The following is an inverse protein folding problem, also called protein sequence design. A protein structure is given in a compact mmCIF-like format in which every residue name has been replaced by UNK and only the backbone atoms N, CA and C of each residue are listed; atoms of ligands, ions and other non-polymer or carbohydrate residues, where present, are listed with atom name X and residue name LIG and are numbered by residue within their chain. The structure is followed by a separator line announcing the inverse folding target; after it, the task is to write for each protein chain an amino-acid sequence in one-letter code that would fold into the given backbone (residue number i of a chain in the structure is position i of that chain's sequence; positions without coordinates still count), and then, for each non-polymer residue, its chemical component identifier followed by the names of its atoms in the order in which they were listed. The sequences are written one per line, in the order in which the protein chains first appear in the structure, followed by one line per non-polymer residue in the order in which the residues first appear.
data_IF_718700922576
#
_entry.id   IF_718700922576
#
_cell.length_a   1.000
_cell.length_b   1.000
_cell.length_c   1.000
_cell.angle_alpha   90.00
_cell.angle_beta   90.00
_cell.angle_gamma   90.00
#
_symmetry.space_group_name_H-M   'P 1'
#
loop_
_entity.id
_entity.type
_entity.pdbx_description
1 polymer ?
#
# COMPACT_ATOMS: atom_id res chain seq x y z
N UNK A 1 -4.07 1.75 10.27
CA UNK A 1 -5.34 2.62 11.33
C UNK A 1 -5.25 2.66 12.81
N UNK A 2 -5.41 3.02 13.73
CA UNK A 2 -5.77 3.42 14.60
C UNK A 2 -7.39 3.68 14.96
N UNK A 3 -8.42 2.67 15.36
CA UNK A 3 -9.51 2.79 15.94
C UNK A 3 -9.91 3.41 17.16
N UNK A 4 -10.26 4.73 16.68
CA UNK A 4 -10.82 5.20 18.09
C UNK A 4 -12.40 5.08 18.60
N UNK A 5 -13.38 5.09 17.20
CA UNK A 5 -14.59 3.93 17.64
C UNK A 5 -15.23 3.67 16.90
N UNK A 6 -15.89 2.28 17.36
CA UNK A 6 -16.70 1.40 16.57
C UNK A 6 -18.10 1.06 16.97
N UNK A 7 -18.95 1.69 16.48
CA UNK A 7 -20.35 1.44 16.32
C UNK A 7 -20.90 1.08 15.45
N UNK A 8 -21.19 -0.57 14.81
CA UNK A 8 -21.13 -1.05 13.73
C UNK A 8 -21.91 -1.87 14.55
N UNK A 9 -23.93 -1.87 13.80
CA UNK A 9 -24.99 -2.65 14.21
C UNK A 9 -24.68 -4.38 13.86
N UNK A 10 -25.55 -4.95 14.01
CA UNK A 10 -25.64 -6.30 13.25
C UNK A 10 -26.24 -6.58 11.94
N UNK A 11 -26.80 -5.22 11.64
CA UNK A 11 -27.93 -5.03 10.78
C UNK A 11 -27.19 -4.23 9.43
N UNK A 12 -25.55 -3.97 9.54
CA UNK A 12 -25.45 -3.46 8.10
C UNK A 12 -24.94 -2.00 8.38
N UNK A 13 -25.22 -0.91 9.36
CA UNK A 13 -25.55 0.51 9.27
C UNK A 13 -24.24 0.27 10.53
N UNK A 14 -23.89 1.53 10.51
CA UNK A 14 -22.96 1.83 11.62
C UNK A 14 -21.93 3.07 10.99
N UNK A 15 -20.53 3.05 12.13
CA UNK A 15 -20.37 4.53 12.21
C UNK A 15 -18.70 3.98 12.85
N UNK A 16 -17.96 4.55 12.28
CA UNK A 16 -16.31 3.89 12.73
C UNK A 16 -15.61 5.48 12.86
N UNK A 17 -14.86 5.44 13.73
CA UNK A 17 -14.05 6.94 13.43
C UNK A 17 -12.47 6.56 13.41
N UNK A 18 -11.43 6.63 12.85
CA UNK A 18 -10.51 6.31 12.28
C UNK A 18 -9.56 7.10 12.12
N UNK A 19 -8.29 7.00 12.78
CA UNK A 19 -7.06 7.69 12.54
C UNK A 19 -6.17 7.13 11.81
N UNK A 20 -5.59 7.51 10.69
CA UNK A 20 -4.77 6.85 10.00
C UNK A 20 -2.86 7.63 10.33
N UNK A 21 -2.33 6.98 11.12
CA UNK A 21 -0.92 7.21 10.53
C UNK A 21 0.15 6.78 10.44
N UNK A 22 -0.14 5.84 9.27
CA UNK A 22 0.69 5.77 8.24
C UNK A 22 0.36 5.64 7.30
N UNK A 23 1.75 5.88 6.17
CA UNK A 23 0.83 6.32 4.70
C UNK A 23 0.25 5.12 3.50
N UNK A 24 0.56 3.74 4.25
CA UNK A 24 -0.41 2.70 3.75
C UNK A 24 -2.09 2.51 4.39
N UNK A 25 -2.32 3.22 5.29
CA UNK A 25 -3.47 3.29 5.86
C UNK A 25 -4.55 4.23 5.05
N UNK A 26 -3.91 5.30 4.09
CA UNK A 26 -4.49 5.70 2.85
C UNK A 26 -4.67 4.87 2.09
N UNK A 27 -4.18 3.86 1.97
CA UNK A 27 -4.57 3.00 0.99
C UNK A 27 -5.58 1.74 1.44
N UNK A 28 -5.69 1.83 2.80
CA UNK A 28 -6.75 1.15 3.28
C UNK A 28 -8.31 1.97 3.76
N UNK A 29 -7.99 2.86 3.53
CA UNK A 29 -9.36 4.22 3.67
C UNK A 29 -9.73 4.15 2.84
N UNK A 30 -8.90 4.15 1.33
CA UNK A 30 -9.61 4.44 0.03
C UNK A 30 -9.68 2.79 -0.52
N UNK A 31 -9.90 1.90 0.22
CA UNK A 31 -10.15 0.61 -0.34
C UNK A 31 -12.22 0.68 0.54
N UNK A 32 -11.28 1.09 1.57
CA UNK A 32 -12.73 1.04 2.59
C UNK A 32 -13.81 2.13 2.22
N UNK A 33 -13.79 3.14 1.71
CA UNK A 33 -14.53 4.07 1.51
C UNK A 33 -15.48 3.95 0.38
N UNK A 34 -16.72 4.04 -0.25
CA UNK A 34 -17.23 3.59 -1.01
C UNK A 34 -18.29 4.50 -1.87
N UNK A 35 -18.50 5.11 -2.88
CA UNK A 35 -19.32 6.05 -3.52
C UNK A 35 -20.84 5.42 -2.76
N UNK A 36 -21.38 7.08 -2.57
CA UNK A 36 -22.88 6.35 -1.60
C UNK A 36 -23.02 7.13 -0.04
N UNK A 37 -21.62 6.29 0.55
CA UNK A 37 -21.09 6.53 2.11
C UNK A 37 -21.00 8.10 2.44
N UNK A 38 -21.03 8.26 4.24
CA UNK A 38 -21.03 9.32 4.31
C UNK A 38 -20.16 9.80 5.20
N UNK A 39 -18.91 10.48 4.73
CA UNK A 39 -17.51 10.87 5.81
C UNK A 39 -17.58 12.21 6.79
N UNK A 40 -17.07 12.35 7.44
CA UNK A 40 -17.20 13.54 8.64
C UNK A 40 -15.39 13.73 8.35
N UNK A 41 -15.10 14.99 8.01
CA UNK A 41 -13.52 15.32 8.32
C UNK A 41 -13.91 16.29 8.85
N UNK A 42 -12.27 17.07 8.87
CA UNK A 42 -12.17 18.69 9.20
C UNK A 42 -11.33 18.96 7.68
N UNK A 43 -11.75 19.99 7.37
CA UNK A 43 -11.59 20.82 6.28
C UNK A 43 -11.10 21.51 6.46
N UNK A 44 -10.13 22.69 5.49
CA UNK A 44 -9.76 23.94 5.61
C UNK A 44 -10.45 24.69 4.29
N UNK A 45 -11.84 25.61 4.35
CA UNK A 45 -12.28 26.26 3.53
C UNK A 45 -11.84 27.84 3.32
N UNK A 46 -11.25 28.07 2.21
CA UNK A 46 -11.28 29.62 2.07
C UNK A 46 -12.28 30.19 1.48
N UNK A 47 -13.12 31.65 2.69
CA UNK A 47 -14.68 31.86 2.58
C UNK A 47 -13.89 33.56 1.98
N UNK A 48 -15.07 33.68 0.98
CA UNK A 48 -14.85 35.14 0.84
C UNK A 48 -16.07 35.95 1.40
N UNK A 49 -15.92 37.08 2.78
CA UNK A 49 -16.60 37.53 2.71
C UNK A 49 -16.83 39.31 1.63
N UNK A 50 -17.75 39.64 1.57
CA UNK A 50 -18.13 40.79 0.92
C UNK A 50 -18.42 41.76 1.92
N UNK A 51 -17.69 42.73 2.20
CA UNK A 51 -18.57 44.07 3.10
C UNK A 51 -19.22 44.91 2.37
N UNK A 52 -20.15 45.49 3.13
CA UNK A 52 -21.25 46.44 2.68
C UNK A 52 -20.59 47.80 1.74
N UNK A 53 -19.46 47.82 1.78
CA UNK A 53 -19.01 48.67 0.60
C UNK A 53 -18.27 48.32 -0.81
N UNK A 54 -17.99 46.82 -1.05
CA UNK A 54 -17.55 45.89 -1.68
C UNK A 54 -16.57 45.81 -1.95
N UNK A 55 -15.96 45.76 -0.80
CA UNK A 55 -14.49 44.95 -0.19
C UNK A 55 -14.85 43.98 -0.59
N UNK A 56 -13.91 43.06 -1.00
CA UNK A 56 -13.67 41.75 -0.34
C UNK A 56 -12.77 41.29 0.27
N UNK A 57 -12.34 39.89 1.57
CA UNK A 57 -12.19 39.90 2.07
C UNK A 57 -12.37 38.74 2.40
N UNK A 58 -10.53 37.57 2.31
CA UNK A 58 -10.46 35.99 2.39
C UNK A 58 -9.87 35.40 3.57
N UNK A 59 -10.41 35.11 4.31
CA UNK A 59 -10.34 33.93 5.47
C UNK A 59 -10.21 32.84 4.98
N UNK A 60 -9.41 31.63 5.53
CA UNK A 60 -9.27 30.26 5.74
C UNK A 60 -9.50 29.79 7.07
N UNK A 61 -11.01 29.01 6.95
CA UNK A 61 -11.60 28.57 8.36
C UNK A 61 -11.54 26.85 8.07
N UNK A 62 -11.50 26.73 9.12
CA UNK A 62 -11.32 25.23 9.31
C UNK A 62 -12.78 25.25 9.86
N UNK A 63 -13.06 23.68 9.13
CA UNK A 63 -14.73 23.03 9.38
C UNK A 63 -15.01 21.98 9.83
N UNK A 64 -15.83 20.92 9.94
CA UNK A 64 -15.83 19.82 10.19
C UNK A 64 -17.31 19.64 9.36
N UNK A 65 -16.97 19.12 8.23
CA UNK A 65 -17.79 19.00 6.93
C UNK A 65 -17.98 17.16 7.13
N UNK A 66 -19.72 17.04 7.01
CA UNK A 66 -20.42 15.89 6.49
C UNK A 66 -20.20 15.42 4.83
N UNK A 67 -19.69 15.26 4.36
CA UNK A 67 -20.08 14.55 2.78
C UNK A 67 -20.74 13.07 2.53
N UNK A 68 -21.44 13.10 1.60
CA UNK A 68 -21.99 11.88 0.98
C UNK A 68 -20.82 11.86 -0.66
N UNK A 69 -19.97 10.63 -0.31
CA UNK A 69 -18.80 10.30 -1.20
C UNK A 69 -19.61 10.26 -2.80
N UNK A 70 -19.09 10.96 -3.77
CA UNK A 70 -19.36 10.68 -5.03
C UNK A 70 -18.03 9.58 -5.76
N UNK A 71 -16.53 10.59 -5.38
CA UNK A 71 -15.97 10.31 -6.24
C UNK A 71 -14.44 10.05 -5.12
N UNK A 72 -13.78 9.02 -5.59
CA UNK A 72 -12.38 8.92 -4.62
C UNK A 72 -11.19 8.74 -5.41
N UNK A 73 -9.92 10.10 -5.21
CA UNK A 73 -8.93 9.93 -5.85
C UNK A 73 -7.72 9.79 -4.87
N UNK A 74 -6.84 9.08 -5.39
CA UNK A 74 -5.73 8.27 -4.79
C UNK A 74 -4.24 8.36 -5.45
N UNK A 75 -3.67 9.18 -4.62
CA UNK A 75 -2.34 9.34 -4.97
C UNK A 75 -1.95 8.44 -4.60
N UNK A 76 -0.50 7.39 -5.00
CA UNK A 76 -0.02 5.88 -4.52
C UNK A 76 1.66 6.81 -3.99
N UNK A 77 1.96 7.95 -4.84
CA UNK A 77 3.24 8.19 -4.56
C UNK A 77 3.42 9.34 -3.30
N UNK A 78 2.29 10.21 -3.10
CA UNK A 78 2.52 11.21 -2.06
C UNK A 78 1.57 10.73 -0.74
N UNK A 79 1.03 8.92 -0.86
CA UNK A 79 -0.29 8.83 -0.46
C UNK A 79 -1.35 9.54 0.56
N UNK A 80 -1.72 10.36 -0.44
CA UNK A 80 -3.06 11.34 -0.40
C UNK A 80 -4.12 10.75 -0.97
N UNK A 81 -5.32 10.71 -0.13
CA UNK A 81 -6.77 10.53 -0.46
C UNK A 81 -7.55 11.60 -0.41
N UNK A 82 -7.77 11.78 -1.68
CA UNK A 82 -8.81 13.07 -2.26
C UNK A 82 -10.14 12.27 -1.98
N UNK A 83 -11.35 12.97 -1.28
CA UNK A 83 -12.80 12.45 -1.46
C UNK A 83 -13.47 13.22 -1.97
N UNK A 84 -14.01 13.63 -3.19
CA UNK A 84 -15.44 14.54 -3.61
C UNK A 84 -16.38 14.05 -2.83
N UNK A 85 -17.60 14.75 -2.48
CA UNK A 85 -18.92 14.57 -2.63
C UNK A 85 -19.65 15.89 -2.15
N UNK A 86 -21.08 15.27 -2.03
CA UNK A 86 -21.60 16.88 -1.65
C UNK A 86 -21.90 17.30 -0.16
N UNK A 87 -22.17 18.06 0.31
CA UNK A 87 -22.07 18.39 1.75
C UNK A 87 -23.27 18.27 2.55
N UNK A 88 -23.99 17.53 3.82
CA UNK A 88 -24.89 17.10 4.17
C UNK A 88 -24.95 17.61 5.31
N UNK A 89 -24.07 18.29 6.12
CA UNK A 89 -24.76 19.24 7.33
C UNK A 89 -24.34 20.51 6.87
N UNK A 90 -25.58 21.29 7.22
CA UNK A 90 -25.09 22.90 7.56
C UNK A 90 -23.94 23.41 8.50
N UNK A 91 -23.39 24.25 8.04
CA UNK A 91 -22.22 25.21 8.47
C UNK A 91 -22.52 26.72 8.28
N UNK A 92 -22.07 27.67 8.91
CA UNK A 92 -22.12 29.24 9.06
C UNK A 92 -21.56 29.37 7.53
N UNK A 93 -20.44 28.28 6.80
CA UNK A 93 -20.16 28.94 5.70
C UNK A 93 -20.19 27.82 4.87
N UNK A 94 -21.06 26.71 4.80
CA UNK A 94 -21.23 25.96 4.06
C UNK A 94 -23.03 25.63 3.76
N UNK A 95 -23.51 25.30 2.68
CA UNK A 95 -24.84 25.19 2.43
C UNK A 95 -24.80 23.77 2.06
N UNK A 96 -25.92 22.89 2.60
CA UNK A 96 -26.15 21.75 2.12
C UNK A 96 -26.81 21.22 0.38
N UNK A 97 -25.71 20.13 -0.38
CA UNK A 97 -25.60 20.03 -1.18
C UNK A 97 -24.82 20.86 -2.33
N UNK A 98 -23.62 21.56 -1.72
CA UNK A 98 -23.01 22.14 -2.36
C UNK A 98 -21.55 20.61 -2.65
N UNK A 99 -20.70 21.00 -3.62
CA UNK A 99 -19.73 20.18 -3.81
C UNK A 99 -18.42 20.67 -3.13
N UNK A 100 -17.62 19.23 -2.53
CA UNK A 100 -16.40 19.66 -1.74
C UNK A 100 -15.81 18.37 -1.90
N UNK A 101 -14.25 18.73 -1.91
CA UNK A 101 -13.19 17.37 -1.57
C UNK A 101 -12.79 17.81 -0.50
N UNK A 102 -12.66 16.64 0.85
CA UNK A 102 -11.97 16.60 1.91
C UNK A 102 -10.69 15.58 1.09
N UNK A 103 -9.39 16.81 2.01
CA UNK A 103 -8.58 16.32 1.78
C UNK A 103 -8.09 15.32 3.09
N UNK A 104 -7.55 13.93 2.85
CA UNK A 104 -7.55 13.11 4.51
C UNK A 104 -5.81 13.04 4.29
N UNK A 105 -5.92 13.36 5.65
CA UNK A 105 -4.06 13.50 6.16
C UNK A 105 -4.19 12.56 7.48
N UNK A 106 -2.45 12.37 7.24
CA UNK A 106 -2.57 11.48 8.32
C UNK A 106 -2.30 12.05 9.74
N UNK A 107 -2.67 11.38 10.63
CA UNK A 107 -2.76 11.73 12.31
C UNK A 107 -3.80 12.60 12.60
N UNK A 108 -4.92 12.43 11.73
CA UNK A 108 -6.16 13.13 11.65
C UNK A 108 -7.40 12.46 11.55
N UNK A 109 -8.40 12.57 12.56
CA UNK A 109 -9.55 11.45 12.67
C UNK A 109 -10.67 12.06 11.06
N UNK A 110 -10.93 10.72 11.21
CA UNK A 110 -12.36 11.02 10.11
C UNK A 110 -13.29 9.57 10.35
N UNK A 111 -14.51 10.04 10.60
CA UNK A 111 -15.51 9.35 10.95
C UNK A 111 -16.34 8.82 9.19
N UNK A 112 -16.19 7.95 9.17
CA UNK A 112 -17.02 7.08 8.20
C UNK A 112 -18.28 6.22 8.78
N UNK A 113 -19.08 6.48 8.01
CA UNK A 113 -20.75 5.95 8.15
C UNK A 113 -21.06 5.30 7.12
N UNK A 114 -21.07 3.94 6.96
CA UNK A 114 -21.99 3.27 5.74
C UNK A 114 -23.26 2.60 6.75
N UNK A 115 -24.63 3.71 5.87
CA UNK A 115 -25.77 3.60 5.98
C UNK A 115 -26.30 2.45 5.19
N UNK A 116 -27.64 1.55 4.68
CA UNK A 116 -28.12 1.15 3.95
C UNK A 116 -29.21 3.15 3.71
N UNK A 117 -28.64 3.06 2.67
CA UNK A 117 -29.51 4.68 1.68
C UNK A 117 -31.10 4.26 1.82
N UNK A 118 -32.00 5.29 2.06
CA UNK A 118 -33.10 4.94 1.73
C UNK A 118 -33.14 4.36 0.04
N UNK A 119 -32.49 4.66 -0.92
CA UNK A 119 -32.99 4.37 -2.24
C UNK A 119 -32.14 2.18 -2.50
N UNK A 120 -31.18 1.77 -1.51
CA UNK A 120 -30.67 0.80 -1.88
C UNK A 120 -29.27 0.56 -1.84
N UNK A 121 -28.28 2.00 -2.36
CA UNK A 121 -27.20 1.99 -2.82
C UNK A 121 -25.99 1.98 -1.72
N UNK A 122 -26.55 2.03 -0.47
CA UNK A 122 -25.35 1.82 0.36
C UNK A 122 -25.09 0.12 0.64
N UNK A 123 -23.67 0.06 0.84
CA UNK A 123 -23.79 -1.33 0.67
C UNK A 123 -23.74 -1.74 2.32
N UNK A 124 -23.79 -0.65 3.28
CA UNK A 124 -23.80 -1.11 4.47
C UNK A 124 -22.17 -1.48 5.07
N UNK A 125 -21.84 -2.58 6.08
CA UNK A 125 -21.19 -2.75 6.49
C UNK A 125 -21.20 -4.81 6.48
N UNK A 126 -20.87 -4.78 5.15
CA UNK A 126 -20.77 -6.21 4.81
C UNK A 126 -19.85 -7.28 5.49
N UNK A 127 -19.64 -8.54 5.35
CA UNK A 127 -18.35 -8.95 6.07
C UNK A 127 -17.25 -8.88 5.35
N UNK A 128 -16.81 -8.43 3.91
CA UNK A 128 -15.59 -8.04 3.64
C UNK A 128 -15.14 -6.61 3.96
N UNK A 129 -15.96 -5.38 4.41
CA UNK A 129 -15.79 -3.83 4.69
C UNK A 129 -15.26 -4.24 6.11
N UNK A 130 -16.02 -4.86 7.32
CA UNK A 130 -15.60 -5.60 8.55
C UNK A 130 -14.16 -6.23 8.43
N UNK A 131 -13.92 -7.50 7.47
CA UNK A 131 -12.39 -8.00 7.34
C UNK A 131 -11.50 -6.58 7.01
N UNK A 132 -12.07 -6.19 5.73
CA UNK A 132 -11.15 -4.63 5.39
C UNK A 132 -10.78 -3.69 6.56
N UNK A 133 -11.45 -3.76 7.54
CA UNK A 133 -11.69 -2.74 8.40
C UNK A 133 -10.52 -3.17 9.36
N UNK A 134 -10.67 -4.95 10.16
CA UNK A 134 -9.80 -5.35 10.49
C UNK A 134 -8.12 -5.52 9.84
N UNK A 135 -8.14 -5.91 8.73
CA UNK A 135 -6.93 -5.31 7.80
C UNK A 135 -6.17 -3.76 8.44
N UNK A 136 -7.17 -2.84 7.94
CA UNK A 136 -6.58 -1.93 8.25
C UNK A 136 -6.67 -1.42 9.90
N UNK A 137 -7.14 -2.24 10.74
CA UNK A 137 -6.56 -1.85 12.65
C UNK A 137 -6.31 -3.03 13.15
N UNK A 138 -4.86 -2.93 12.69
CA UNK A 138 -3.58 -3.70 13.77
C UNK A 138 -3.60 -3.15 14.84
N UNK A 139 -3.98 -4.21 15.73
CA UNK A 139 -3.49 -4.15 17.44
C UNK A 139 -2.09 -4.35 17.74
N UNK A 140 -0.98 -4.75 16.62
CA UNK A 140 0.21 -5.17 16.99
C UNK A 140 0.95 -4.49 16.69
N UNK A 141 0.58 -3.35 15.79
CA UNK A 141 2.16 -3.03 15.56
C UNK A 141 2.73 -3.53 14.75
N UNK A 142 2.91 -4.60 13.85
CA UNK A 142 3.53 -4.73 13.10
C UNK A 142 3.60 -4.85 11.21
N UNK A 143 2.89 -3.67 11.44
CA UNK A 143 3.07 -2.66 9.96
C UNK A 143 3.77 -1.93 9.33
N UNK A 144 4.84 -2.40 10.05
CA UNK A 144 6.14 -2.04 9.12
C UNK A 144 6.49 -2.84 7.61
N UNK A 145 7.17 -2.14 6.73
CA UNK A 145 7.58 -2.86 5.26
C UNK A 145 8.16 -3.61 6.11
N UNK A 146 7.71 -4.99 5.44
CA UNK A 146 8.21 -6.06 5.75
C UNK A 146 9.51 -6.41 4.88
N UNK A 147 9.73 -6.01 3.95
CA UNK A 147 11.54 -5.76 3.61
C UNK A 147 11.52 -4.81 2.87
N UNK A 148 12.69 -3.83 2.60
CA UNK A 148 13.19 -3.36 1.43
C UNK A 148 14.02 -3.97 0.49
N UNK A 149 13.69 -3.70 -0.80
CA UNK A 149 14.55 -4.59 -2.10
C UNK A 149 14.83 -3.29 -3.06
N UNK A 150 16.41 -3.18 -3.00
CA UNK A 150 16.89 -2.36 -4.00
C UNK A 150 17.51 -3.40 -5.34
N UNK A 151 16.61 -3.13 -6.46
CA UNK A 151 17.59 -3.59 -7.51
C UNK A 151 17.75 -2.81 -8.67
N UNK A 152 19.20 -3.11 -9.07
CA UNK A 152 19.86 -2.68 -9.42
C UNK A 152 20.77 -2.97 -10.77
N UNK A 153 21.20 -2.10 -11.36
CA UNK A 153 21.79 -2.50 -12.62
C UNK A 153 23.02 -1.03 -12.95
N UNK A 154 23.92 -1.48 -13.76
CA UNK A 154 25.10 -0.06 -14.36
C UNK A 154 24.44 1.45 -14.29
N UNK A 155 24.28 2.00 -13.24
CA UNK A 155 23.70 3.75 -13.56
C UNK A 155 22.63 3.36 -13.07
N UNK A 156 22.04 2.61 -12.54
CA UNK A 156 20.61 2.50 -12.37
C UNK A 156 20.12 1.76 -11.30
N UNK A 157 19.55 2.45 -10.19
CA UNK A 157 19.02 2.08 -9.15
C UNK A 157 17.47 1.90 -8.44
N UNK A 158 16.94 1.22 -8.34
CA UNK A 158 15.67 1.18 -7.90
C UNK A 158 15.00 0.93 -6.41
N UNK A 159 15.12 2.18 -5.24
CA UNK A 159 14.61 1.11 -4.20
C UNK A 159 13.25 1.24 -3.72
N UNK A 160 13.04 -0.10 -3.31
CA UNK A 160 11.34 0.03 -3.08
C UNK A 160 11.38 -0.73 -1.81
N UNK A 161 10.09 -0.08 -1.15
CA UNK A 161 9.67 -0.74 0.18
C UNK A 161 8.61 -1.85 -0.05
N UNK A 162 8.64 -3.25 0.53
CA UNK A 162 7.70 -4.00 0.15
C UNK A 162 6.91 -3.90 1.53
N UNK A 163 5.55 -3.36 1.58
CA UNK A 163 4.50 -3.88 2.95
C UNK A 163 3.68 -4.90 2.30
N UNK A 164 2.93 -4.80 3.40
CA UNK A 164 2.05 -5.81 3.34
C UNK A 164 1.13 -5.95 2.26
N UNK A 165 0.59 -5.13 1.90
CA UNK A 165 -0.55 -4.82 0.56
C UNK A 165 0.37 -4.08 -0.55
N UNK A 166 1.23 -3.37 -0.65
CA UNK A 166 1.85 -2.70 -1.71
C UNK A 166 3.20 -2.92 -1.69
N UNK A 167 3.94 -2.64 -2.86
CA UNK A 167 5.09 -2.67 -3.15
C UNK A 167 5.13 -0.60 -3.41
N UNK A 168 5.90 -0.11 -2.91
CA UNK A 168 6.19 1.19 -3.09
C UNK A 168 7.95 1.34 -3.95
N UNK A 169 7.89 2.35 -4.70
CA UNK A 169 9.21 2.20 -5.04
C UNK A 169 9.58 3.87 -5.02
N UNK A 170 10.53 4.12 -3.52
CA UNK A 170 11.02 5.41 -2.55
C UNK A 170 11.71 6.28 -3.68
N UNK A 171 12.70 5.62 -4.32
CA UNK A 171 13.82 6.27 -4.90
C UNK A 171 13.92 5.59 -6.40
N UNK A 172 14.34 6.08 -7.38
CA UNK A 172 15.44 6.11 -8.55
C UNK A 172 16.40 6.73 -8.75
N UNK A 173 17.53 6.27 -8.14
CA UNK A 173 19.08 6.82 -8.23
C UNK A 173 19.31 6.20 -10.07
N UNK A 174 19.39 7.39 -10.92
CA UNK A 174 20.15 7.06 -12.19
C UNK A 174 21.23 7.87 -12.50
N UNK A 175 22.44 7.52 -12.50
CA UNK A 175 23.92 8.21 -13.11
C UNK A 175 24.63 7.57 -14.40
N UNK A 176 24.97 8.37 -15.70
CA UNK A 176 25.46 7.84 -16.38
C UNK A 176 26.54 7.05 -15.90
N UNK A 177 27.01 5.99 -16.52
CA UNK A 177 28.28 5.43 -16.29
C UNK A 177 28.96 4.68 -17.61
N UNK A 178 30.27 5.46 -17.83
CA UNK A 178 30.66 5.78 -18.93
C UNK A 178 31.21 3.60 -19.20
N UNK A 179 31.14 3.76 -20.02
CA UNK A 179 31.48 2.00 -20.64
C UNK A 179 33.54 2.10 -20.51
N UNK A 180 33.48 0.42 -20.26
CA UNK A 180 34.75 0.45 -19.78
C UNK A 180 35.92 0.40 -20.87
N UNK A 181 36.66 1.06 -20.84
CA UNK A 181 37.95 1.43 -21.71
C UNK A 181 39.15 0.96 -21.54
N UNK A 182 40.00 0.56 -22.37
CA UNK A 182 41.21 -0.19 -21.71
C UNK A 182 42.01 1.19 -21.72
N UNK A 183 42.85 1.12 -20.27
CA UNK A 183 43.71 2.15 -19.58
C UNK A 183 42.45 2.73 -18.51
N UNK A 184 41.34 2.70 -19.05
CA UNK A 184 40.74 4.40 -18.45
C UNK A 184 40.17 3.66 -16.72
N UNK A 185 40.47 4.24 -15.53
CA UNK A 185 39.79 4.79 -14.14
C UNK A 185 38.56 4.79 -14.03
N UNK A 186 38.08 5.32 -14.92
CA UNK A 186 36.80 6.67 -14.57
C UNK A 186 35.91 5.86 -14.66
N UNK A 187 35.32 4.27 -15.31
CA UNK A 187 34.33 3.71 -15.41
C UNK A 187 34.32 3.53 -13.31
N UNK A 188 35.46 3.22 -12.53
CA UNK A 188 35.50 2.45 -11.44
C UNK A 188 35.54 3.75 -10.56
N UNK A 189 35.42 4.42 -10.62
CA UNK A 189 35.33 5.57 -10.12
C UNK A 189 33.89 6.15 -9.90
N UNK A 190 33.21 6.20 -10.99
CA UNK A 190 31.88 6.63 -11.56
C UNK A 190 31.16 5.47 -10.78
N UNK A 191 31.55 4.12 -10.63
CA UNK A 191 30.77 3.18 -10.15
C UNK A 191 30.86 3.42 -8.21
N UNK A 192 31.95 3.63 -8.11
CA UNK A 192 31.91 3.89 -6.13
C UNK A 192 31.23 5.15 -6.02
N UNK A 193 31.07 6.65 -6.65
CA UNK A 193 30.35 7.60 -6.78
C UNK A 193 28.93 6.63 -6.46
N UNK A 194 28.38 6.21 -7.41
CA UNK A 194 26.94 5.30 -7.67
C UNK A 194 26.75 4.75 -6.43
N UNK A 195 27.32 3.78 -6.13
CA UNK A 195 27.41 2.92 -4.26
C UNK A 195 27.28 3.74 -3.75
N UNK A 196 27.76 5.28 -3.72
CA UNK A 196 28.05 6.00 -2.27
C UNK A 196 26.63 6.78 -2.34
N UNK A 197 26.36 7.03 -3.68
CA UNK A 197 24.97 7.48 -3.82
C UNK A 197 23.71 7.04 -3.38
N UNK A 198 23.61 5.59 -4.03
CA UNK A 198 22.70 4.37 -3.44
C UNK A 198 22.54 4.49 -2.14
N UNK A 199 23.66 4.38 -1.55
CA UNK A 199 23.68 3.94 -0.17
C UNK A 199 23.76 4.89 0.78
N UNK A 200 23.95 6.09 0.28
CA UNK A 200 23.43 7.64 1.12
C UNK A 200 21.79 7.61 1.12
N UNK A 201 20.82 7.36 -0.17
CA UNK A 201 19.74 7.33 -0.82
C UNK A 201 18.92 5.97 0.36
N UNK A 202 19.60 4.96 0.39
CA UNK A 202 18.95 4.01 0.80
C UNK A 202 19.12 4.71 2.90
N UNK A 203 19.84 5.12 3.01
CA UNK A 203 20.27 5.56 4.39
C UNK A 203 18.93 6.48 5.23
N UNK A 204 19.27 7.32 4.47
CA UNK A 204 17.95 7.97 3.84
C UNK A 204 16.73 8.07 3.91
N UNK A 205 16.47 6.86 3.13
CA UNK A 205 14.84 6.63 3.32
C UNK A 205 14.38 5.35 4.71
N UNK A 206 15.46 4.79 4.66
CA UNK A 206 15.56 3.52 6.17
C UNK A 206 15.08 4.44 7.29
N UNK A 207 14.82 5.45 7.21
CA UNK A 207 15.36 6.02 8.36
C UNK A 207 16.26 5.98 9.40
N UNK A 208 17.54 5.97 9.17
CA UNK A 208 18.48 5.36 9.90
C UNK A 208 19.23 6.38 10.70
N UNK A 209 17.97 6.65 11.82
CA UNK A 209 18.35 7.80 12.79
C UNK A 209 19.79 7.18 13.22
N UNK A 210 20.84 7.88 12.83
CA UNK A 210 22.04 7.80 13.97
C UNK A 210 22.24 8.28 15.49
N UNK A 211 21.44 9.12 15.40
CA UNK A 211 21.00 8.88 17.04
C UNK A 211 20.87 7.21 17.62
N UNK A 212 21.41 7.06 18.57
CA UNK A 212 21.88 5.84 19.34
C UNK A 212 20.58 5.76 19.82
N UNK A 213 19.80 6.21 20.08
CA UNK A 213 18.97 6.74 21.31
C UNK A 213 17.51 6.47 20.90
N UNK A 214 16.95 5.80 19.37
CA UNK A 214 15.43 5.94 18.99
C UNK A 214 15.02 4.16 18.75
N UNK A 215 16.25 3.42 18.44
CA UNK A 215 16.06 2.24 18.35
C UNK A 215 16.42 1.44 19.42
N UNK A 216 15.25 1.09 20.54
CA UNK A 216 15.27 0.04 21.44
C UNK A 216 15.45 -0.64 20.96
N UNK A 217 16.08 -2.11 21.74
CA UNK A 217 16.49 -3.25 21.29
C UNK A 217 15.30 -4.32 20.65
N UNK A 218 13.97 -3.68 20.62
CA UNK A 218 13.12 -4.79 20.19
C UNK A 218 12.36 -4.55 18.72
N UNK A 219 12.96 -3.47 18.17
CA UNK A 219 12.56 -3.34 16.60
C UNK A 219 13.02 -4.11 15.55
N UNK A 220 12.12 -5.15 14.60
CA UNK A 220 12.78 -5.94 13.91
C UNK A 220 13.63 -5.13 13.05
N UNK A 221 14.74 -6.01 12.64
CA UNK A 221 15.31 -5.67 11.53
C UNK A 221 15.09 -6.48 10.01
N UNK A 222 14.39 -5.19 9.53
CA UNK A 222 13.98 -5.56 8.07
C UNK A 222 15.04 -6.40 7.14
N UNK A 223 14.83 -7.19 6.32
CA UNK A 223 15.31 -7.70 5.50
C UNK A 223 15.77 -7.11 4.31
N UNK A 224 16.83 -6.90 4.09
CA UNK A 224 17.42 -5.63 2.97
C UNK A 224 17.57 -6.57 1.87
N UNK A 225 16.80 -7.09 0.62
CA UNK A 225 17.01 -7.46 -1.12
C UNK A 225 17.97 -6.99 -1.45
N UNK A 226 19.12 -7.61 -1.97
CA UNK A 226 19.90 -6.46 -3.07
C UNK A 226 19.88 -7.48 -4.47
N UNK A 227 19.22 -7.03 -5.38
CA UNK A 227 19.05 -7.74 -6.35
C UNK A 227 20.19 -7.19 -7.98
N UNK A 228 20.70 -7.87 -8.94
CA UNK A 228 21.27 -7.33 -9.55
C UNK A 228 21.40 -8.50 -10.84
N UNK A 229 21.50 -8.06 -11.74
CA UNK A 229 22.14 -8.70 -13.11
C UNK A 229 23.73 -9.02 -12.90
N UNK A 230 24.26 -10.05 -12.53
CA UNK A 230 25.43 -10.49 -12.56
C UNK A 230 25.92 -10.06 -11.09
N UNK A 231 27.53 -9.47 -10.86
CA UNK A 231 28.40 -9.32 -9.72
C UNK A 231 27.91 -7.82 -9.19
N UNK A 232 27.09 -7.03 -9.39
CA UNK A 232 27.02 -5.65 -9.49
C UNK A 232 26.33 -5.76 -7.91
N UNK A 233 25.35 -6.61 -7.47
CA UNK A 233 24.82 -6.45 -5.76
C UNK A 233 25.93 -6.90 -4.73
N UNK A 234 26.73 -7.97 -5.41
CA UNK A 234 28.06 -8.45 -4.47
C UNK A 234 28.54 -7.51 -4.21
N UNK A 235 29.13 -6.63 -5.68
CA UNK A 235 30.37 -5.98 -5.34
C UNK A 235 29.25 -4.77 -4.72
N UNK A 236 28.30 -4.29 -4.57
CA UNK A 236 27.57 -3.10 -3.67
C UNK A 236 27.90 -3.66 -1.79
N UNK A 237 27.10 -5.02 -1.66
CA UNK A 237 27.20 -5.44 -0.87
C UNK A 237 28.58 -5.37 0.12
N UNK A 238 29.58 -5.67 -0.72
CA UNK A 238 31.49 -5.32 -0.46
C UNK A 238 31.74 -4.09 0.08
N UNK A 239 31.07 -3.07 -0.80
CA UNK A 239 30.79 -1.95 -0.24
C UNK A 239 30.80 -1.26 0.63
N UNK A 240 29.14 -1.78 1.16
CA UNK A 240 28.77 -1.58 1.95
C UNK A 240 29.27 -2.26 3.76
N UNK A 241 30.26 -3.22 3.28
CA UNK A 241 30.93 -3.85 4.36
C UNK A 241 31.97 -2.79 4.40
N UNK A 242 32.63 -2.53 3.24
CA UNK A 242 33.81 -1.54 3.90
C UNK A 242 33.90 -0.19 4.84
N UNK A 243 32.57 0.25 3.98
CA UNK A 243 31.62 1.70 4.58
C UNK A 243 31.40 1.64 6.32
N UNK A 244 30.82 0.20 6.36
CA UNK A 244 30.64 -0.13 7.61
C UNK A 244 31.59 -0.34 8.88
N UNK A 245 32.55 -0.37 8.05
CA UNK A 245 33.98 -1.13 8.91
C UNK A 245 34.95 0.71 9.37
N UNK A 246 35.13 1.58 8.31
CA UNK A 246 35.37 2.54 7.93
C UNK A 246 34.79 4.30 8.37
N UNK A 247 33.15 4.37 8.34
CA UNK A 247 32.65 5.75 8.44
C UNK A 247 31.93 5.22 9.67
N UNK A 248 30.96 4.32 9.22
CA UNK A 248 29.79 4.01 10.33
C UNK A 248 29.53 2.84 11.01
N UNK A 249 29.79 2.52 11.99
CA UNK A 249 29.50 1.09 12.94
C UNK A 249 28.23 0.43 12.80
N UNK A 250 27.52 1.39 13.17
CA UNK A 250 25.86 0.92 13.09
C UNK A 250 25.35 0.14 12.07
N UNK A 251 26.31 0.82 10.62
CA UNK A 251 25.51 0.00 9.29
C UNK A 251 26.30 -1.65 10.15
N UNK A 252 27.11 -2.04 10.89
CA UNK A 252 27.57 -3.51 11.11
C UNK A 252 25.87 -4.27 11.57
N UNK A 253 25.04 -3.90 12.32
CA UNK A 253 23.79 -4.36 12.49
C UNK A 253 23.15 -4.72 11.40
N UNK A 254 23.28 -3.93 10.40
CA UNK A 254 22.55 -4.65 9.24
C UNK A 254 23.06 -5.13 8.26
N UNK A 255 24.19 -5.67 8.09
CA UNK A 255 24.88 -6.78 7.46
C UNK A 255 24.19 -7.60 7.35
N UNK A 256 24.17 -8.31 8.47
CA UNK A 256 23.07 -10.00 8.44
C UNK A 256 22.11 -9.81 8.27
N UNK A 257 21.22 -8.62 7.67
CA UNK A 257 20.02 -8.54 7.53
C UNK A 257 19.95 -8.25 5.89
N UNK A 258 21.11 -8.58 4.97
CA UNK A 258 20.99 -8.06 3.74
C UNK A 258 21.41 -9.50 3.45
N UNK A 259 20.55 -9.47 1.91
CA UNK A 259 20.63 -10.76 1.01
C UNK A 259 20.57 -10.50 -0.45
N UNK A 260 21.73 -11.06 -1.13
CA UNK A 260 21.90 -11.14 -2.49
C UNK A 260 21.08 -11.96 -3.31
N UNK A 261 20.47 -11.49 -4.22
CA UNK A 261 19.54 -12.29 -5.01
C UNK A 261 19.67 -11.79 -6.58
N UNK A 262 20.07 -12.95 -7.01
CA UNK A 262 19.70 -12.48 -8.71
C UNK A 262 18.53 -11.97 -9.32
N UNK A 263 19.03 -10.85 -10.67
CA UNK A 263 17.64 -10.64 -11.31
C UNK A 263 17.78 -10.35 -12.62
N UNK A 264 16.97 -10.43 -13.86
CA UNK A 264 17.80 -10.07 -14.84
C UNK A 264 17.99 -9.21 -15.55
N UNK A 265 17.11 -7.89 -14.54
CA UNK A 265 17.40 -6.29 -15.02
C UNK A 265 17.63 -5.67 -13.61
N UNK A 266 17.56 -4.68 -13.67
CA UNK A 266 18.26 -3.59 -12.59
C UNK A 266 16.56 -2.70 -12.69
N UNK A 267 15.31 -3.01 -13.30
CA UNK A 267 14.01 -2.09 -13.81
C UNK A 267 13.08 -3.18 -12.84
N UNK A 268 11.77 -2.01 -12.34
CA UNK A 268 11.16 -2.25 -11.54
C UNK A 268 10.51 -3.65 -11.49
N UNK A 269 10.11 -4.56 -12.97
CA UNK A 269 9.34 -5.71 -13.34
C UNK A 269 10.51 -6.66 -12.89
N UNK A 270 11.35 -6.43 -12.32
CA UNK A 270 12.77 -7.71 -11.72
C UNK A 270 12.19 -7.91 -10.42
N UNK A 271 12.00 -7.49 -9.52
CA UNK A 271 11.08 -7.35 -8.61
C UNK A 271 10.26 -8.47 -8.58
N UNK A 272 9.36 -9.01 -9.34
CA UNK A 272 8.43 -9.92 -9.47
C UNK A 272 9.47 -11.30 -9.43
N UNK A 273 10.58 -11.53 -9.72
CA UNK A 273 11.21 -12.64 -9.98
C UNK A 273 12.18 -12.60 -8.93
N UNK A 274 12.65 -11.76 -8.19
CA UNK A 274 13.25 -11.47 -7.38
C UNK A 274 12.63 -11.93 -5.99
N UNK A 275 11.46 -11.94 -5.96
CA UNK A 275 10.11 -12.12 -5.00
C UNK A 275 10.07 -13.89 -5.02
N UNK A 276 10.37 -14.31 -6.07
CA UNK A 276 9.52 -15.44 -6.82
C UNK A 276 10.80 -16.77 -6.50
N UNK A 277 12.05 -16.05 -6.02
CA UNK A 277 13.39 -17.06 -5.86
C UNK A 277 13.18 -17.46 -3.97
N UNK A 278 13.95 -18.74 -4.21
CA UNK A 278 13.46 -19.52 -3.38
C UNK A 278 13.99 -19.09 -2.05
N UNK A 279 15.25 -18.52 -1.80
CA UNK A 279 15.99 -17.76 -0.62
C UNK A 279 15.09 -16.65 -0.23
N UNK A 280 14.24 -15.91 -0.62
CA UNK A 280 13.37 -14.71 -0.59
C UNK A 280 12.01 -15.38 -0.31
N UNK A 281 11.69 -16.33 -0.91
CA UNK A 281 10.70 -16.91 0.04
C UNK A 281 10.44 -17.92 1.36
N UNK A 282 11.70 -17.81 1.18
CA UNK A 282 12.16 -18.36 2.58
C UNK A 282 12.02 -17.31 3.95
N UNK A 283 12.59 -16.45 3.78
CA UNK A 283 13.16 -14.94 4.30
C UNK A 283 11.47 -14.56 4.33
N UNK A 284 10.58 -14.19 3.36
CA UNK A 284 9.34 -14.08 3.62
C UNK A 284 8.21 -14.81 3.58
N UNK A 285 8.60 -15.88 4.40
CA UNK A 285 7.54 -17.09 4.03
C UNK A 285 6.05 -16.78 5.33
N UNK A 286 6.53 -15.87 6.18
CA UNK A 286 5.19 -15.65 7.07
C UNK A 286 4.72 -14.50 6.67
N UNK A 287 5.15 -13.96 5.47
CA UNK A 287 4.27 -12.93 5.33
C UNK A 287 3.28 -12.72 4.28
N UNK A 288 1.93 -11.61 4.29
CA UNK A 288 0.65 -11.72 3.40
C UNK A 288 1.23 -12.04 2.03
N UNK A 289 2.41 -11.21 1.97
CA UNK A 289 2.03 -10.97 0.01
C UNK A 289 3.35 -12.64 -0.50
N UNK A 290 3.78 -13.13 0.52
CA UNK A 290 4.44 -14.54 0.47
C UNK A 290 3.29 -15.54 0.23
N UNK A 291 2.24 -15.60 1.02
CA UNK A 291 1.17 -16.04 0.69
C UNK A 291 0.25 -15.91 -0.42
N UNK A 292 -0.04 -14.55 -1.21
CA UNK A 292 -0.86 -14.34 -2.25
C UNK A 292 0.12 -15.06 -3.34
N UNK A 293 1.61 -14.15 -3.49
CA UNK A 293 2.41 -14.87 -4.38
C UNK A 293 1.95 -16.55 -4.26
N UNK A 294 2.11 -17.55 -3.51
CA UNK A 294 2.24 -18.86 -3.74
C UNK A 294 0.87 -19.16 -4.33
N UNK A 295 -0.09 -18.47 -3.71
CA UNK A 295 -1.75 -19.22 -4.13
C UNK A 295 -1.80 -18.84 -5.48
N UNK A 296 -0.72 -17.67 -6.65
CA UNK A 296 -0.86 -17.07 -8.15
C UNK A 296 0.32 -17.97 -8.65
N UNK A 297 1.47 -18.81 -7.91
CA UNK A 297 2.21 -19.85 -8.43
C UNK A 297 1.18 -20.96 -8.50
N UNK A 298 0.73 -21.50 -7.59
CA UNK A 298 -0.19 -22.89 -7.44
C UNK A 298 -0.86 -22.63 -8.73
N UNK A 299 -1.91 -21.68 -9.05
CA UNK A 299 -2.53 -21.68 -9.73
C UNK A 299 -2.51 -21.67 -11.29
N UNK A 300 -1.21 -20.50 -11.35
CA UNK A 300 -0.73 -20.93 -12.55
C UNK A 300 -0.10 -22.70 -12.88
N UNK A 301 0.24 -23.00 -12.30
CA UNK A 301 1.26 -24.63 -11.69
C UNK A 301 -0.51 -25.68 -12.55
N UNK A 302 -1.32 -25.01 -11.57
CA UNK A 302 -2.61 -25.78 -12.23
C UNK A 302 -2.93 -25.54 -13.88
N UNK A 303 -2.19 -24.41 -14.12
CA UNK A 303 -3.37 -24.38 -15.55
C UNK A 303 -1.96 -24.54 -16.88
N UNK A 304 -1.17 -24.62 -16.17
CA UNK A 304 0.27 -25.75 -16.69
C UNK A 304 -0.09 -27.03 -17.31
N UNK A 305 -0.66 -27.68 -15.82
CA UNK A 305 -0.64 -28.89 -16.26
C UNK A 305 -2.14 -29.92 -16.81
N UNK A 306 -2.97 -28.61 -16.83
CA UNK A 306 -3.88 -28.47 -17.50
C UNK A 306 -4.94 -29.82 -16.83
N UNK A 307 -5.07 -29.69 -15.18
CA UNK A 307 -5.61 -30.60 -14.52
C UNK A 307 -7.19 -30.41 -14.93
N UNK A 308 -7.63 -28.75 -15.23
CA UNK A 308 -8.59 -28.57 -15.09
C UNK A 308 -9.33 -28.10 -13.68
N UNK A 309 -8.82 -28.44 -12.85
CA UNK A 309 -8.93 -27.79 -11.45
C UNK A 309 -8.92 -26.02 -11.33
N UNK A 310 -7.91 -25.19 -12.48
CA UNK A 310 -7.99 -23.82 -12.62
C UNK A 310 -8.76 -23.52 -13.58
N UNK A 311 -9.62 -22.20 -13.05
CA UNK A 311 -10.63 -21.38 -14.02
C UNK A 311 -10.56 -20.27 -13.70
N UNK A 312 -10.81 -19.49 -14.56
CA UNK A 312 -10.83 -18.13 -14.23
C UNK A 312 -11.85 -17.72 -15.54
N UNK A 313 -12.29 -16.46 -14.96
CA UNK A 313 -13.88 -15.84 -15.82
C UNK A 313 -14.88 -15.60 -14.97
N UNK A 314 -15.91 -14.49 -14.70
CA UNK A 314 -17.03 -14.58 -13.70
C UNK A 314 -18.22 -15.64 -14.47
N UNK A 315 -18.62 -16.12 -15.40
CA UNK A 315 -19.40 -17.21 -15.39
C UNK A 315 -18.58 -18.39 -15.02
N UNK A 316 -17.48 -18.96 -15.06
CA UNK A 316 -16.81 -20.25 -14.87
C UNK A 316 -16.65 -20.27 -13.16
N UNK A 317 -15.98 -19.04 -12.93
CA UNK A 317 -15.80 -19.11 -11.48
C UNK A 317 -17.01 -19.17 -10.65
N UNK A 318 -18.29 -18.53 -11.13
CA UNK A 318 -19.86 -18.49 -10.30
C UNK A 318 -20.17 -20.35 -10.49
N UNK A 319 -19.97 -21.30 -11.68
CA UNK A 319 -20.45 -22.47 -11.66
C UNK A 319 -19.70 -23.01 -10.85
N UNK A 320 -18.22 -23.32 -11.05
CA UNK A 320 -17.63 -23.76 -9.83
C UNK A 320 -17.95 -23.31 -8.08
N UNK A 321 -18.53 -22.56 -8.11
CA UNK A 321 -18.76 -21.67 -6.61
C UNK A 321 -19.84 -22.66 -6.75
N UNK A 322 -20.70 -22.55 -7.48
CA UNK A 322 -21.95 -23.42 -7.13
C UNK A 322 -22.13 -24.57 -7.15
N UNK A 323 -20.55 -25.21 -7.85
CA UNK A 323 -20.34 -27.02 -7.43
C UNK A 323 -19.80 -26.93 -6.24
N UNK A 324 -19.57 -26.09 -5.60
CA UNK A 324 -18.91 -26.20 -4.00
C UNK A 324 -17.15 -26.36 -4.32
N UNK A 325 -16.68 -26.35 -5.34
CA UNK A 325 -15.30 -26.78 -5.72
C UNK A 325 -14.36 -25.40 -4.65
N UNK A 326 -14.85 -24.60 -4.36
CA UNK A 326 -14.38 -23.40 -3.64
C UNK A 326 -14.68 -23.31 -2.27
N UNK A 327 -13.61 -23.73 -0.93
CA UNK A 327 -14.01 -23.40 0.75
C UNK A 327 -14.07 -24.90 1.21
N UNK A 328 -15.08 -25.55 0.92
CA UNK A 328 -15.22 -26.75 1.45
C UNK A 328 -14.87 -27.80 0.97
N UNK A 329 -14.70 -27.62 -0.42
CA UNK A 329 -13.77 -28.48 -1.42
C UNK A 329 -12.12 -27.94 -1.66
N UNK A 330 -11.71 -27.58 -0.68
CA UNK A 330 -10.46 -27.07 -0.76
C UNK A 330 -9.88 -25.97 -1.82
N UNK A 331 -10.76 -25.87 -2.51
CA UNK A 331 -10.46 -24.63 -3.19
C UNK A 331 -10.04 -23.33 -3.11
N UNK A 332 -9.12 -22.69 -3.75
CA UNK A 332 -9.25 -21.06 -2.42
C UNK A 332 -9.81 -20.21 -3.96
N UNK A 333 -10.21 -19.29 -3.93
CA UNK A 333 -10.84 -17.94 -4.10
C UNK A 333 -9.94 -17.14 -4.60
N UNK A 334 -9.63 -16.81 -5.41
CA UNK A 334 -8.87 -15.33 -5.61
C UNK A 334 -9.33 -14.06 -6.45
N UNK A 335 -9.99 -13.03 -5.72
CA UNK A 335 -10.69 -11.76 -6.17
C UNK A 335 -9.56 -10.24 -6.25
N UNK A 336 -9.73 -9.70 -7.25
CA UNK A 336 -8.82 -8.57 -6.95
C UNK A 336 -10.17 -7.44 -6.33
N UNK A 337 -9.36 -6.67 -5.24
CA UNK A 337 -10.01 -5.70 -3.98
C UNK A 337 -10.74 -4.69 -5.54
N UNK A 338 -10.38 -4.45 -6.33
CA UNK A 338 -10.63 -3.12 -7.42
C UNK A 338 -12.23 -3.51 -7.82
N UNK A 339 -12.84 -4.82 -7.73
CA UNK A 339 -14.05 -5.69 -8.34
C UNK A 339 -14.99 -5.68 -7.31
N UNK A 340 -14.35 -5.52 -5.76
CA UNK A 340 -15.67 -4.65 -5.13
C UNK A 340 -15.78 -3.56 -4.84
N UNK A 341 -15.28 -2.79 -5.55
CA UNK A 341 -15.13 -1.66 -5.98
C UNK A 341 -16.34 -1.16 -7.32
N UNK A 342 -16.54 -1.48 -7.67
CA UNK A 342 -16.82 -1.46 -9.19
C UNK A 342 -18.32 -0.50 -8.95
N UNK A 343 -18.25 0.24 -9.75
CA UNK A 343 -19.41 1.88 -9.68
C UNK A 343 -20.66 0.77 -9.83
N UNK A 344 -20.78 -0.15 -10.26
CA UNK A 344 -22.37 -0.85 -10.45
C UNK A 344 -22.51 -1.66 -9.22
N UNK A 345 -23.39 -1.41 -8.55
CA UNK A 345 -24.02 -1.55 -7.32
C UNK A 345 -24.72 -3.21 -6.93
N UNK A 346 -25.07 -3.76 -8.85
CA UNK A 346 -25.42 -5.11 -8.83
C UNK A 346 -24.20 -6.14 -8.67
N UNK A 347 -23.15 -5.57 -9.43
CA UNK A 347 -21.80 -6.33 -10.07
C UNK A 347 -21.10 -6.77 -8.83
N UNK A 348 -21.41 -5.63 -7.69
CA UNK A 348 -20.58 -5.88 -6.16
C UNK A 348 -21.43 -6.56 -5.45
N UNK A 349 -22.41 -6.60 -5.16
CA UNK A 349 -23.64 -7.27 -4.26
C UNK A 349 -23.22 -8.72 -4.88
N UNK A 350 -23.09 -9.31 -5.98
CA UNK A 350 -23.17 -10.48 -6.75
C UNK A 350 -21.48 -10.84 -6.38
N UNK A 351 -20.73 -10.44 -6.33
CA UNK A 351 -18.83 -10.62 -5.77
C UNK A 351 -19.10 -10.96 -4.40
N UNK A 352 -19.60 -9.74 -3.60
CA UNK A 352 -19.82 -9.63 -2.19
C UNK A 352 -20.50 -11.45 -1.68
N UNK A 353 -21.45 -11.44 -2.26
CA UNK A 353 -22.37 -12.83 -1.93
C UNK A 353 -21.39 -14.44 -2.64
N UNK A 354 -21.18 -14.00 -3.03
CA UNK A 354 -20.08 -14.81 -3.89
C UNK A 354 -18.94 -15.33 -2.70
N UNK A 355 -18.26 -13.90 -2.50
CA UNK A 355 -17.11 -14.27 -1.29
C UNK A 355 -18.01 -14.93 -0.03
N UNK A 356 -19.05 -14.55 0.46
CA UNK A 356 -19.48 -14.85 1.94
C UNK A 356 -20.40 -15.64 1.73
N UNK A 357 -20.86 -16.65 0.78
CA UNK A 357 -21.05 -17.69 0.92
C UNK A 357 -19.99 -18.81 1.12
N UNK A 358 -19.04 -18.79 1.23
CA UNK A 358 -17.91 -19.44 1.22
C UNK A 358 -16.20 -18.54 1.45
N UNK A 359 -16.17 -18.70 3.05
CA UNK A 359 -14.88 -17.55 3.83
C UNK A 359 -14.14 -18.43 3.47
N UNK A 360 -13.10 -17.80 2.79
CA UNK A 360 -11.60 -18.85 3.10
C UNK A 360 -11.13 -18.67 4.62
N UNK A 361 -10.66 -20.51 4.80
CA UNK A 361 -10.25 -20.99 5.63
C UNK A 361 -9.32 -20.18 6.57
#
# INVERSE_FOLDING_TARGET
MRLVKNKIEYNGAGSVTLIPEEPEDMWHAYNLIVPGDVLYATAIRRVTTTGTTGSTSSSRVRLTLEIRVKSLDFDPQNSQLHVSGQIMNETPHTKIGQHHTLDLELNRQFTLEKGSGPDGEGSGWDSVAVEALKDAVDEGGNRRAEAVAVVMQEGLAHICFIGQHRTILKQKVEMSVPRKRAGGSDHDKTMTKFYQTTLDTLLRHLEFNTSATSMSTSDPIRPVLLASPGFIATSFQKHIQSVANTSTPALKRLLPSIVVVHSASGYLHSLTEVLQSPTVKALLSDTKHARETKLMDDFNEQLRKETNRATYGPREVEHAVDQGAVGRGGGVLIISNRLFRAQDVAERKSYIDTATRYPTP
#
